data_IF_536107965453
#
_entry.id   IF_536107965453
#
_cell.length_a   1.000
_cell.length_b   1.000
_cell.length_c   1.000
_cell.angle_alpha   90.00
_cell.angle_beta   90.00
_cell.angle_gamma   90.00
#
_symmetry.space_group_name_H-M   'P 1'
#
loop_
_entity.id
_entity.type
_entity.pdbx_description
1 polymer ?
#
# COMPACT_ATOMS: atom_id res chain seq x y z
N UNK A 1 15.32 10.76 12.37
CA UNK A 1 16.97 11.01 11.91
C UNK A 1 17.30 12.01 10.96
N UNK A 2 18.20 13.43 10.88
CA UNK A 2 18.23 14.10 9.99
C UNK A 2 19.03 13.69 8.97
N UNK A 3 19.01 13.73 8.21
CA UNK A 3 19.79 13.21 7.05
C UNK A 3 20.01 14.12 5.69
N UNK A 4 21.28 14.89 4.96
CA UNK A 4 21.07 15.47 3.48
C UNK A 4 21.00 14.33 2.40
N UNK A 5 20.07 14.99 1.74
CA UNK A 5 20.18 13.73 0.40
C UNK A 5 20.27 14.85 -0.57
N UNK A 6 20.87 14.67 -1.61
CA UNK A 6 20.62 14.56 -3.37
C UNK A 6 19.32 14.26 -3.98
N UNK A 7 18.75 15.11 -4.38
CA UNK A 7 17.30 14.30 -4.87
C UNK A 7 17.34 15.16 -5.92
N UNK A 8 16.54 14.17 -6.78
CA UNK A 8 15.90 14.83 -8.51
C UNK A 8 14.53 16.26 -7.77
N UNK A 9 14.63 17.05 -8.99
CA UNK A 9 13.50 18.42 -8.65
C UNK A 9 12.18 17.66 -8.91
N UNK A 10 11.82 16.84 -9.66
CA UNK A 10 10.47 16.20 -9.54
C UNK A 10 10.39 15.34 -8.52
N UNK A 11 10.97 14.51 -7.58
CA UNK A 11 10.91 13.82 -6.41
C UNK A 11 10.35 15.03 -5.58
N UNK A 12 11.20 15.79 -4.94
CA UNK A 12 10.92 16.81 -4.03
C UNK A 12 9.48 17.29 -4.34
N UNK A 13 9.66 17.38 -5.46
CA UNK A 13 7.80 18.37 -5.83
C UNK A 13 6.94 17.31 -5.59
N UNK A 14 6.96 15.88 -5.93
CA UNK A 14 6.23 15.27 -5.44
C UNK A 14 5.85 15.15 -3.94
N UNK A 15 6.74 15.16 -3.65
CA UNK A 15 7.15 15.31 -1.75
C UNK A 15 6.87 15.75 -1.33
N UNK A 16 6.42 17.35 -1.94
CA UNK A 16 5.62 18.43 -1.11
C UNK A 16 3.84 18.28 -1.23
N UNK A 17 3.90 17.86 -3.03
CA UNK A 17 2.05 17.59 -3.30
C UNK A 17 1.34 17.09 -1.91
N UNK A 18 2.36 15.93 -1.95
CA UNK A 18 1.88 14.26 -0.97
C UNK A 18 2.01 15.16 0.41
N UNK A 19 2.60 15.90 0.78
CA UNK A 19 2.73 16.72 2.55
C UNK A 19 1.86 17.55 2.31
N UNK A 20 1.11 18.47 1.31
CA UNK A 20 0.23 19.31 1.32
C UNK A 20 -1.40 18.52 1.38
N UNK A 21 -1.10 17.25 0.63
CA UNK A 21 -2.50 16.90 0.38
C UNK A 21 -2.71 15.99 1.98
N UNK A 22 -1.64 15.34 2.77
CA UNK A 22 -1.55 14.23 4.02
C UNK A 22 -1.32 15.62 5.18
N UNK A 23 -1.50 16.66 5.38
CA UNK A 23 -0.74 17.58 6.34
C UNK A 23 0.62 17.19 6.75
N UNK A 24 1.34 16.61 6.23
CA UNK A 24 2.62 16.15 6.73
C UNK A 24 3.75 17.09 6.32
N UNK A 25 4.71 16.76 6.82
CA UNK A 25 6.22 17.63 6.24
C UNK A 25 6.75 16.81 5.29
N UNK A 26 7.90 17.11 4.65
CA UNK A 26 8.12 17.27 3.24
C UNK A 26 9.29 15.80 3.49
N UNK A 27 9.65 15.69 4.61
CA UNK A 27 10.67 15.13 5.14
C UNK A 27 9.96 13.50 5.64
N UNK A 28 8.84 13.77 6.18
CA UNK A 28 7.40 12.18 6.57
C UNK A 28 7.03 12.18 5.20
N UNK A 29 6.92 12.75 4.41
CA UNK A 29 6.01 12.42 3.13
C UNK A 29 7.26 11.39 2.24
N UNK A 30 8.93 12.03 2.11
CA UNK A 30 9.58 11.92 1.19
C UNK A 30 10.09 10.18 2.01
N UNK A 31 10.03 10.11 3.72
CA UNK A 31 10.36 8.59 4.36
C UNK A 31 9.05 7.47 3.95
N UNK A 32 8.15 8.13 3.54
CA UNK A 32 6.90 7.47 3.32
C UNK A 32 7.17 6.48 1.63
N UNK A 33 7.79 7.52 0.82
CA UNK A 33 7.90 7.11 -0.61
C UNK A 33 9.05 5.81 -0.11
N UNK A 34 10.05 6.53 0.34
CA UNK A 34 10.89 5.47 0.56
C UNK A 34 10.86 4.36 1.08
N UNK A 35 10.08 4.34 2.16
CA UNK A 35 9.21 2.99 2.80
C UNK A 35 8.26 2.29 1.90
N UNK A 36 7.58 2.69 0.74
CA UNK A 36 6.24 2.19 -0.04
C UNK A 36 7.84 1.47 -1.01
N UNK A 37 9.03 2.08 -1.52
CA UNK A 37 9.71 1.48 -2.82
C UNK A 37 10.50 0.69 -2.06
N UNK A 38 10.89 0.57 -0.90
CA UNK A 38 11.61 -0.56 -0.43
C UNK A 38 10.92 -2.14 -0.12
N UNK A 39 9.16 -1.89 -0.10
CA UNK A 39 8.39 -2.88 -0.48
C UNK A 39 8.79 -3.81 -1.23
N UNK A 40 8.78 -5.06 -1.04
CA UNK A 40 9.26 -5.90 -2.48
C UNK A 40 7.58 -5.72 -3.67
N UNK A 41 8.06 -5.55 -4.92
CA UNK A 41 7.59 -5.38 -5.77
C UNK A 41 6.14 -6.74 -5.66
N UNK A 42 4.50 -6.29 -4.99
CA UNK A 42 4.13 -7.44 -5.19
C UNK A 42 4.29 -8.63 -6.72
N UNK A 43 4.72 -9.94 -6.23
CA UNK A 43 4.71 -10.66 -7.22
C UNK A 43 3.72 -10.35 -8.05
N UNK A 44 3.67 -9.67 -9.54
CA UNK A 44 2.86 -9.88 -10.44
C UNK A 44 1.85 -11.53 -10.35
N UNK A 45 0.65 -11.15 -9.52
CA UNK A 45 0.26 -12.42 -9.08
C UNK A 45 -0.08 -13.28 -9.80
N UNK A 46 0.04 -15.06 -9.88
CA UNK A 46 -0.05 -15.49 -11.01
C UNK A 46 -1.35 -15.43 -11.71
N UNK A 47 -0.66 -15.41 -13.25
CA UNK A 47 -2.10 -15.03 -13.73
C UNK A 47 -2.68 -16.55 -14.38
N UNK A 48 -3.42 -16.69 -13.73
CA UNK A 48 -4.60 -17.72 -14.51
C UNK A 48 -5.81 -17.33 -15.43
N UNK A 49 -5.43 -17.64 -16.65
CA UNK A 49 -6.09 -17.43 -18.22
C UNK A 49 -6.10 -15.87 -18.28
N UNK A 50 -5.02 -15.27 -18.44
CA UNK A 50 -4.85 -13.91 -18.12
C UNK A 50 -5.15 -12.52 -17.38
N UNK A 51 -6.10 -13.65 -16.41
CA UNK A 51 -6.58 -12.75 -14.99
C UNK A 51 -5.20 -12.98 -14.08
N UNK A 52 -5.11 -11.65 -12.81
CA UNK A 52 -4.25 -11.49 -12.02
C UNK A 52 -5.04 -12.50 -10.73
N UNK A 53 -4.02 -13.79 -10.41
CA UNK A 53 -4.92 -13.99 -9.33
C UNK A 53 -4.07 -14.19 -7.98
N UNK A 54 -4.85 -14.21 -6.83
CA UNK A 54 -3.96 -14.11 -5.52
C UNK A 54 -3.55 -15.82 -5.11
N UNK A 55 -2.24 -16.09 -4.65
CA UNK A 55 -1.84 -17.31 -3.97
C UNK A 55 -2.86 -17.29 -3.09
N UNK A 56 -3.94 -18.34 -2.45
CA UNK A 56 -4.45 -18.49 -1.13
C UNK A 56 -3.19 -19.88 -0.37
N UNK A 57 -2.85 -19.58 0.83
CA UNK A 57 -2.05 -20.89 1.82
C UNK A 57 -3.75 -21.20 1.97
N UNK A 58 -3.16 -22.36 2.11
CA UNK A 58 -4.48 -23.34 2.08
C UNK A 58 -4.80 -23.69 3.45
N UNK A 59 -5.39 -22.32 4.11
CA UNK A 59 -6.00 -22.12 5.45
C UNK A 59 -7.02 -20.84 5.14
N UNK A 60 -7.40 -20.54 4.01
CA UNK A 60 -7.83 -19.39 3.42
C UNK A 60 -9.50 -19.75 3.88
N UNK A 61 -9.71 -19.23 5.27
CA UNK A 61 -11.17 -19.46 5.94
C UNK A 61 -11.94 -18.91 4.67
N UNK A 62 -13.33 -19.96 4.25
CA UNK A 62 -14.15 -19.96 3.52
C UNK A 62 -14.94 -18.91 3.92
N UNK A 63 -15.16 -17.53 3.41
CA UNK A 63 -16.44 -16.22 3.86
C UNK A 63 -17.89 -16.49 3.29
N UNK A 64 -18.85 -17.56 3.95
CA UNK A 64 -20.09 -17.49 3.82
C UNK A 64 -20.58 -16.48 4.14
N UNK A 65 -22.26 -16.72 3.87
CA UNK A 65 -22.73 -15.42 3.57
C UNK A 65 -23.15 -15.54 5.40
N UNK A 66 -23.82 -16.80 6.04
CA UNK A 66 -23.70 -16.64 7.26
C UNK A 66 -22.67 -15.96 8.20
N UNK A 67 -21.50 -16.20 7.74
CA UNK A 67 -20.55 -15.86 8.79
C UNK A 67 -20.52 -13.81 8.00
N UNK A 68 -20.96 -13.54 7.39
CA UNK A 68 -21.39 -12.15 7.12
C UNK A 68 -22.40 -11.54 8.12
N UNK A 69 -23.26 -12.01 8.58
CA UNK A 69 -24.40 -11.95 8.80
C UNK A 69 -24.13 -12.31 10.40
N UNK A 70 -23.68 -12.96 10.73
CA UNK A 70 -22.89 -12.51 12.35
C UNK A 70 -21.65 -11.36 12.66
N UNK A 71 -21.73 -10.76 11.69
CA UNK A 71 -20.82 -9.90 12.06
C UNK A 71 -21.47 -8.11 11.61
N UNK A 72 -22.70 -8.20 11.05
CA UNK A 72 -23.55 -6.99 10.72
C UNK A 72 -23.86 -6.71 12.31
N UNK A 73 -23.30 -4.92 12.16
CA UNK A 73 -23.84 -4.40 13.54
C UNK A 73 -25.20 -3.38 13.46
N UNK A 74 -26.17 -3.79 12.71
CA UNK A 74 -27.61 -3.53 12.72
C UNK A 74 -28.46 -4.46 12.16
N UNK A 75 -29.48 -4.94 13.41
CA UNK A 75 -30.84 -5.82 13.13
C UNK A 75 -32.17 -5.36 12.29
#
# INVERSE_FOLDING_TARGET
MRTTLNIDDEILEAARSIAGERNLSVGAALSELARRGLRPAARAGRKRSGFPVFEISHAGTVLTLDRVREHEDDP
#
